data_IF_299986014123
#
_entry.id   IF_299986014123
#
_cell.length_a   1.000
_cell.length_b   1.000
_cell.length_c   1.000
_cell.angle_alpha   90.00
_cell.angle_beta   90.00
_cell.angle_gamma   90.00
#
_symmetry.space_group_name_H-M   'P 1'
#
loop_
_entity.id
_entity.type
_entity.pdbx_description
1 polymer ?
#
# COMPACT_ATOMS: atom_id res chain seq x y z
N UNK A 1 -14.30 12.31 -10.04
CA UNK A 1 -13.36 11.27 -9.14
C UNK A 1 -14.65 10.78 -8.26
N UNK A 2 -14.57 9.47 -8.25
CA UNK A 2 -15.49 8.27 -7.89
C UNK A 2 -14.96 8.44 -6.29
N UNK A 3 -15.26 9.08 -5.55
CA UNK A 3 -14.34 9.18 -4.17
C UNK A 3 -14.59 7.86 -3.53
N UNK A 4 -15.51 7.25 -3.54
CA UNK A 4 -15.83 5.77 -3.09
C UNK A 4 -15.85 4.48 -3.43
N UNK A 5 -15.04 4.60 -4.58
CA UNK A 5 -14.48 2.95 -5.43
C UNK A 5 -13.44 2.93 -4.87
N UNK A 6 -12.40 3.37 -4.08
CA UNK A 6 -11.57 2.71 -3.23
C UNK A 6 -12.04 1.77 -2.11
N UNK A 7 -13.27 2.38 -1.38
CA UNK A 7 -13.50 1.50 -0.42
C UNK A 7 -14.04 0.05 -0.71
N UNK A 8 -14.49 -0.33 -1.94
CA UNK A 8 -15.17 -1.05 -2.55
C UNK A 8 -13.91 -2.29 -3.20
N UNK A 9 -12.95 -1.48 -2.96
CA UNK A 9 -11.59 -2.72 -2.99
C UNK A 9 -11.14 -3.44 -1.91
N UNK A 10 -11.68 -2.88 -0.83
CA UNK A 10 -11.88 -3.60 0.58
C UNK A 10 -12.88 -3.95 1.49
N UNK A 11 -14.09 -3.53 1.00
CA UNK A 11 -15.04 -4.28 1.86
C UNK A 11 -16.38 -4.91 0.93
N UNK A 12 -16.94 -5.96 1.07
CA UNK A 12 -17.82 -6.59 0.72
C UNK A 12 -19.35 -5.83 0.27
N UNK A 13 -20.16 -6.53 -0.37
CA UNK A 13 -21.55 -5.53 0.12
C UNK A 13 -21.99 -5.54 1.09
N UNK A 14 -22.33 -6.32 2.07
CA UNK A 14 -22.36 -6.45 3.57
C UNK A 14 -21.47 -5.42 4.48
N UNK A 15 -20.21 -4.81 3.69
CA UNK A 15 -19.95 -3.58 4.27
C UNK A 15 -18.47 -4.66 5.46
N UNK A 16 -18.16 -5.59 4.98
CA UNK A 16 -17.24 -6.30 6.03
C UNK A 16 -16.09 -6.37 5.09
N UNK A 17 -14.71 -6.71 5.75
CA UNK A 17 -13.81 -7.29 4.97
C UNK A 17 -13.37 -8.06 4.21
N UNK A 18 -13.11 -7.95 2.81
CA UNK A 18 -12.71 -9.47 1.94
C UNK A 18 -12.01 -9.78 2.27
N UNK A 19 -11.80 -11.38 2.80
CA UNK A 19 -10.95 -12.37 2.76
C UNK A 19 -10.37 -13.35 2.04
N UNK A 20 -9.46 -13.57 1.88
CA UNK A 20 -8.95 -14.65 0.96
C UNK A 20 -8.96 -13.69 -0.51
N UNK A 21 -8.44 -11.95 -0.40
CA UNK A 21 -8.27 -11.33 -1.87
C UNK A 21 -6.98 -10.97 -1.78
N UNK A 22 -6.39 -11.25 -3.51
CA UNK A 22 -5.13 -10.48 -3.73
C UNK A 22 -5.40 -9.26 -4.35
N UNK A 23 -4.83 -8.26 -4.00
CA UNK A 23 -4.60 -6.77 -4.43
C UNK A 23 -2.99 -6.00 -4.91
N UNK A 24 -3.24 -5.29 -5.97
CA UNK A 24 -1.82 -5.15 -6.02
C UNK A 24 -2.06 -3.39 -5.74
N UNK A 25 -0.90 -2.75 -4.88
CA UNK A 25 -1.09 -1.81 -4.15
C UNK A 25 0.36 -1.20 -4.82
N UNK A 26 0.53 0.24 -5.77
CA UNK A 26 1.32 0.75 -6.14
C UNK A 26 1.76 2.10 -4.72
N UNK A 27 2.75 1.91 -4.70
CA UNK A 27 3.23 3.16 -3.66
C UNK A 27 4.25 3.78 -4.65
N UNK A 28 4.13 5.31 -3.76
CA UNK A 28 5.55 5.97 -4.19
C UNK A 28 6.70 5.56 -4.12
N UNK A 29 7.50 6.20 -5.01
CA UNK A 29 8.81 5.83 -5.63
C UNK A 29 9.82 5.95 -3.62
N UNK A 30 9.27 6.82 -2.85
CA UNK A 30 10.11 6.74 -2.17
C UNK A 30 8.75 7.34 -0.75
N UNK A 31 9.28 6.16 0.30
CA UNK A 31 8.17 6.43 1.46
C UNK A 31 9.09 6.96 2.36
N UNK A 32 8.18 7.00 3.76
CA UNK A 32 8.85 7.32 4.95
C UNK A 32 9.61 6.20 5.68
N UNK A 33 11.06 6.62 6.05
CA UNK A 33 11.84 6.01 6.88
C UNK A 33 10.87 5.77 7.95
N UNK A 34 10.97 4.07 8.46
CA UNK A 34 9.95 3.35 9.33
C UNK A 34 11.79 3.00 9.99
N UNK A 35 11.63 3.34 11.94
CA UNK A 35 12.71 3.40 12.32
C UNK A 35 11.86 1.95 13.06
N UNK A 36 12.61 0.90 13.36
CA UNK A 36 12.78 -0.13 14.45
C UNK A 36 13.40 0.40 15.43
N UNK A 37 13.39 0.08 16.69
CA UNK A 37 14.10 0.87 17.82
C UNK A 37 14.71 -0.42 17.92
N UNK A 38 15.02 -1.75 17.21
CA UNK A 38 15.90 -2.94 17.34
C UNK A 38 17.11 -2.76 16.76
N UNK A 39 17.04 -2.43 15.56
CA UNK A 39 18.08 -2.26 14.43
C UNK A 39 18.99 -0.93 14.55
N UNK A 40 20.63 -1.51 14.74
CA UNK A 40 21.45 -0.12 14.41
C UNK A 40 21.52 0.19 13.14
N UNK A 41 21.13 1.58 12.81
CA UNK A 41 21.26 2.67 11.91
C UNK A 41 22.50 2.05 10.90
N UNK A 42 22.32 1.25 10.10
CA UNK A 42 22.84 0.89 8.72
C UNK A 42 22.36 2.71 7.65
N UNK A 43 22.58 3.76 7.99
CA UNK A 43 22.41 4.74 7.64
C UNK A 43 22.82 4.81 6.10
N UNK A 44 22.79 4.02 5.06
CA UNK A 44 23.51 5.17 4.06
C UNK A 44 22.20 6.14 3.35
N UNK A 45 23.51 7.29 3.70
CA UNK A 45 23.13 8.39 3.32
C UNK A 45 22.75 8.48 1.80
N UNK A 46 21.14 8.40 1.72
CA UNK A 46 20.35 9.06 0.78
C UNK A 46 20.80 10.57 1.45
N UNK A 47 21.09 11.49 0.86
CA UNK A 47 20.86 13.35 1.20
C UNK A 47 19.53 13.91 0.88
N UNK A 48 18.38 12.73 0.40
CA UNK A 48 17.20 13.26 0.06
C UNK A 48 16.17 12.23 1.49
N UNK A 49 16.61 11.98 2.30
CA UNK A 49 15.57 11.23 3.09
C UNK A 49 14.20 10.11 3.40
N UNK A 50 14.65 9.18 2.73
CA UNK A 50 13.85 8.59 2.03
C UNK A 50 14.33 7.01 1.90
N UNK A 51 13.08 5.91 2.04
CA UNK A 51 13.01 4.36 2.10
C UNK A 51 12.39 4.18 0.73
N UNK A 52 12.90 3.21 -0.20
CA UNK A 52 12.73 2.60 -0.96
C UNK A 52 11.49 0.92 -0.37
N UNK A 53 10.69 0.63 -0.71
CA UNK A 53 9.94 -0.52 0.16
C UNK A 53 10.92 -1.94 0.51
N UNK A 54 11.99 -2.06 -0.17
CA UNK A 54 12.71 -3.13 0.03
C UNK A 54 13.85 -2.43 0.74
N UNK A 55 13.79 -1.66 1.05
CA UNK A 55 14.57 -0.97 3.15
C UNK A 55 13.59 -0.96 3.92
N UNK A 56 12.69 -1.07 3.78
CA UNK A 56 11.57 -1.30 5.20
C UNK A 56 12.01 -2.03 6.05
N UNK A 57 12.02 -2.07 7.37
CA UNK A 57 11.94 -3.25 8.27
C UNK A 57 10.91 -4.20 8.02
N UNK A 58 11.05 -5.63 8.44
CA UNK A 58 9.74 -6.31 8.20
C UNK A 58 8.69 -5.53 9.44
N UNK A 59 7.49 -6.01 9.49
CA UNK A 59 6.28 -5.83 10.35
C UNK A 59 5.61 -4.88 9.87
N UNK A 60 5.10 -4.06 10.51
CA UNK A 60 4.04 -2.89 9.87
C UNK A 60 4.67 -1.69 9.63
N UNK A 61 4.05 -1.33 8.71
CA UNK A 61 4.23 -0.83 7.12
C UNK A 61 3.15 0.67 8.00
N UNK A 62 2.24 0.22 8.34
CA UNK A 62 1.23 1.30 8.68
C UNK A 62 -0.06 1.04 8.58
N UNK A 63 -0.90 1.93 8.93
CA UNK A 63 -2.59 1.82 8.87
C UNK A 63 -3.37 2.44 8.27
N UNK A 64 -3.97 1.68 7.62
CA UNK A 64 -5.03 1.70 6.11
C UNK A 64 -6.30 2.10 7.00
N UNK A 65 -6.88 2.82 6.87
CA UNK A 65 -8.14 3.17 7.28
C UNK A 65 -9.17 3.75 5.83
N UNK A 66 -10.58 3.00 6.75
CA UNK A 66 -11.86 2.84 5.78
C UNK A 66 -12.65 3.89 6.43
N UNK A 67 -13.08 5.25 5.58
CA UNK A 67 -13.81 6.38 6.69
C UNK A 67 -15.70 5.94 6.48
N UNK A 68 -16.08 6.53 7.08
CA UNK A 68 -17.63 6.51 6.82
C UNK A 68 -17.86 6.69 5.51
N UNK A 69 -17.45 8.25 5.14
CA UNK A 69 -17.78 8.64 4.52
C UNK A 69 -17.25 7.73 2.69
N UNK A 70 -16.27 6.77 2.85
CA UNK A 70 -16.04 5.87 1.75
C UNK A 70 -14.26 6.60 1.46
N UNK A 71 -13.82 7.59 1.66
CA UNK A 71 -12.28 7.68 1.59
C UNK A 71 -11.64 6.40 2.28
N UNK A 72 -10.66 5.85 1.61
CA UNK A 72 -9.41 5.38 2.24
C UNK A 72 -8.45 6.47 2.23
N UNK A 73 -7.84 6.05 3.57
CA UNK A 73 -6.47 6.77 3.94
C UNK A 73 -5.54 5.68 4.56
N UNK A 74 -4.20 6.00 4.12
CA UNK A 74 -3.40 5.41 4.73
C UNK A 74 -2.21 6.32 5.88
N UNK A 75 -1.32 5.31 6.55
CA UNK A 75 -0.89 6.08 7.21
C UNK A 75 0.19 5.65 7.55
N UNK A 76 1.32 6.05 7.18
CA UNK A 76 3.00 5.13 6.97
C UNK A 76 3.88 6.26 7.70
N UNK A 77 4.53 6.39 8.71
CA UNK A 77 5.35 6.25 9.51
C UNK A 77 5.02 7.85 10.11
N UNK A 78 3.57 8.24 10.06
CA UNK A 78 2.83 9.18 11.08
C UNK A 78 2.52 10.39 10.16
N UNK A 79 2.96 10.13 8.51
CA UNK A 79 2.69 11.15 7.34
C UNK A 79 1.31 9.83 6.86
N UNK A 80 0.68 11.10 6.32
CA UNK A 80 -0.52 10.81 5.64
C UNK A 80 -1.15 10.49 4.22
N UNK A 81 -1.28 9.36 3.58
CA UNK A 81 -1.55 9.00 2.35
C UNK A 81 -3.19 9.05 1.70
N UNK A 82 -3.39 9.23 0.40
CA UNK A 82 -4.93 8.78 0.12
C UNK A 82 -3.99 7.74 -0.58
N UNK A 83 -5.32 6.74 -0.47
CA UNK A 83 -5.67 5.62 -1.67
C UNK A 83 -6.71 5.32 -2.37
N UNK A 84 -6.39 5.40 -3.65
CA UNK A 84 -7.53 5.65 -4.56
C UNK A 84 -7.88 4.48 -5.11
N UNK A 85 -8.85 3.84 -6.30
CA UNK A 85 -8.90 2.97 -6.94
C UNK A 85 -8.18 3.03 -8.13
N UNK A 86 -6.94 2.25 -8.39
CA UNK A 86 -6.11 1.91 -9.93
C UNK A 86 -6.76 2.20 -11.03
N UNK A 87 -6.11 1.58 -12.09
CA UNK A 87 -6.50 1.10 -13.60
C UNK A 87 -7.80 0.03 -13.35
N UNK A 88 -9.36 0.15 -13.18
CA UNK A 88 -9.90 -1.07 -13.77
C UNK A 88 -9.14 -1.97 -14.70
N UNK A 89 -8.93 -3.39 -14.32
CA UNK A 89 -8.56 -4.37 -15.41
C UNK A 89 -9.74 -4.54 -16.15
N UNK A 90 -9.26 -4.85 -17.11
CA UNK A 90 -10.44 -5.48 -18.30
C UNK A 90 -10.22 -7.13 -18.50
N UNK A 91 -8.65 -7.78 -18.17
CA UNK A 91 -8.61 -8.84 -18.17
C UNK A 91 -8.03 -9.90 -16.75
N UNK A 92 -8.11 -10.88 -16.99
CA UNK A 92 -7.77 -11.84 -16.19
C UNK A 92 -6.10 -11.33 -15.47
N UNK A 93 -5.75 -11.49 -14.74
CA UNK A 93 -4.29 -11.19 -13.98
C UNK A 93 -3.82 -12.55 -12.61
N UNK A 94 -3.25 -13.03 -12.96
CA UNK A 94 -2.76 -13.99 -11.66
C UNK A 94 -1.68 -13.64 -11.30
N UNK A 95 -1.33 -13.83 -9.71
CA UNK A 95 -0.03 -13.50 -9.00
C UNK A 95 0.69 -14.90 -9.13
N UNK A 96 1.63 -15.07 -9.52
CA UNK A 96 2.44 -16.29 -9.64
C UNK A 96 3.99 -16.30 -8.78
N UNK A 97 4.17 -17.30 -8.08
CA UNK A 97 5.45 -17.11 -7.58
C UNK A 97 6.16 -18.20 -8.27
N UNK A 98 7.70 -17.76 -8.18
CA UNK A 98 8.45 -18.64 -9.22
C UNK A 98 9.96 -19.09 -8.49
N UNK A 99 9.99 -20.53 -8.00
CA UNK A 99 11.39 -20.61 -7.62
C UNK A 99 12.45 -21.14 -8.43
N UNK A 100 13.21 -20.64 -8.72
CA UNK A 100 14.10 -20.84 -10.10
C UNK A 100 14.78 -21.87 -8.78
N UNK A 101 15.14 -22.17 -7.73
CA UNK A 101 16.45 -23.21 -6.85
C UNK A 101 15.70 -24.28 -6.71
N UNK A 102 13.99 -24.55 -6.76
CA UNK A 102 13.92 -25.69 -7.28
C UNK A 102 12.92 -26.07 -8.00
N UNK A 103 13.39 -25.05 -9.47
CA UNK A 103 12.57 -25.30 -10.63
C UNK A 103 10.94 -25.38 -10.72
N UNK A 104 10.43 -24.90 -9.79
CA UNK A 104 8.82 -25.03 -9.45
C UNK A 104 8.35 -23.59 -9.57
N UNK A 105 7.08 -23.68 -9.79
CA UNK A 105 6.27 -22.36 -10.42
C UNK A 105 5.08 -22.66 -9.82
N UNK A 106 4.59 -21.44 -8.98
CA UNK A 106 2.93 -21.40 -8.07
C UNK A 106 2.05 -20.43 -8.16
N UNK A 107 1.19 -21.15 -8.28
CA UNK A 107 -0.05 -20.03 -8.82
C UNK A 107 -0.50 -19.57 -7.22
N UNK A 108 -0.90 -18.36 -6.90
CA UNK A 108 -0.79 -18.14 -5.95
C UNK A 108 -2.53 -17.31 -6.09
N UNK A 109 -3.06 -17.22 -7.22
CA UNK A 109 -4.32 -16.67 -7.12
C UNK A 109 -4.63 -15.43 -8.11
N UNK A 110 -5.81 -15.56 -8.54
CA UNK A 110 -6.36 -14.01 -9.03
C UNK A 110 -6.21 -12.62 -8.32
N UNK A 111 -5.60 -11.52 -8.59
CA UNK A 111 -5.65 -10.29 -8.46
C UNK A 111 -6.94 -9.79 -8.39
N UNK A 112 -7.85 -9.26 -7.76
CA UNK A 112 -9.02 -8.81 -7.56
C UNK A 112 -8.59 -7.22 -7.93
N UNK A 113 -7.68 -6.79 -7.01
CA UNK A 113 -7.73 -4.98 -8.20
C UNK A 113 -6.57 -4.21 -7.92
N UNK A 114 -6.48 -3.17 -7.74
CA UNK A 114 -5.10 -2.32 -7.60
C UNK A 114 -6.02 -1.57 -7.36
N UNK A 115 -4.84 -0.66 -6.06
CA UNK A 115 -4.80 0.52 -5.51
C UNK A 115 -3.74 1.38 -5.62
N UNK A 116 -3.74 2.61 -5.65
CA UNK A 116 -2.57 3.66 -5.41
C UNK A 116 -2.65 4.04 -4.67
N UNK A 117 -1.75 4.64 -4.16
CA UNK A 117 -1.00 5.19 -2.83
C UNK A 117 -0.15 6.50 -3.11
N UNK A 118 -1.09 7.41 -2.67
CA UNK A 118 -0.07 8.94 -3.34
C UNK A 118 -0.19 9.95 -1.51
N UNK A 119 0.90 10.96 -1.18
CA UNK A 119 0.90 11.58 -0.36
C UNK A 119 -0.50 12.47 -0.20
N UNK A 120 -0.54 12.52 0.56
CA UNK A 120 -1.83 13.88 0.80
C UNK A 120 -1.39 15.02 1.06
N UNK A 121 -0.86 15.83 0.00
CA UNK A 121 -0.14 17.03 0.01
C UNK A 121 -1.32 18.19 0.60
N UNK A 122 -2.44 17.75 0.72
CA UNK A 122 -3.30 19.19 1.66
C UNK A 122 -3.06 19.02 2.65
N UNK A 123 -3.25 17.46 3.26
CA UNK A 123 -3.26 17.27 4.65
C UNK A 123 -1.97 17.80 5.27
N UNK A 124 -0.65 17.27 5.11
CA UNK A 124 0.91 17.52 5.15
C UNK A 124 0.86 19.05 5.11
N UNK A 125 0.60 20.19 4.03
CA UNK A 125 0.47 21.26 3.72
C UNK A 125 -0.13 22.18 5.23
N UNK A 126 -1.43 21.40 5.60
CA UNK A 126 -2.35 22.51 6.71
C UNK A 126 -1.25 21.84 7.45
N UNK A 127 -0.41 20.87 7.89
CA UNK A 127 -0.06 20.85 9.35
C UNK A 127 1.20 21.69 9.71
N UNK A 128 1.98 22.41 8.55
CA UNK A 128 2.69 23.58 8.75
C UNK A 128 2.05 24.88 9.05
N UNK A 129 0.92 25.60 9.18
CA UNK A 129 0.00 26.48 9.32
C UNK A 129 -0.23 26.67 10.83
#
# INVERSE_FOLDING_TARGET
KNSNAAKELFLGEDGELMEDTIFLMQFPSVLPELVDDMDEVQQDDDPNGGATINRLPDGLLGKLRIHKSGKVSMDIGGLPFCVDQGCRTFFHQDLVCVCPGTNEVIDMGAIAAKAVVTPDMEQMLSATS
#
